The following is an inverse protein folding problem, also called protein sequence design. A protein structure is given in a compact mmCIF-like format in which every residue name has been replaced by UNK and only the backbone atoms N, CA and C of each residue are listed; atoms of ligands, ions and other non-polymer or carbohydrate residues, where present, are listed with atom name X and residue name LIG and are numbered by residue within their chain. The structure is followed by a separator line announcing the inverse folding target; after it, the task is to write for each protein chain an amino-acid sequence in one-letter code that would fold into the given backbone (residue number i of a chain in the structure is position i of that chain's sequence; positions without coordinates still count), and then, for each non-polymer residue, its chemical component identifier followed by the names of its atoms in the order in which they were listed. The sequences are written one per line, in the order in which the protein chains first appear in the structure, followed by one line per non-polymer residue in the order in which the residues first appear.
data_IF_261508594615
#
_entry.id   IF_261508594615
#
_cell.length_a   1.000
_cell.length_b   1.000
_cell.length_c   1.000
_cell.angle_alpha   90.00
_cell.angle_beta   90.00
_cell.angle_gamma   90.00
#
_symmetry.space_group_name_H-M   'P 1'
#
loop_
_entity.id
_entity.type
_entity.pdbx_description
1 polymer ?
#
# COMPACT_ATOMS: atom_id res chain seq x y z
N UNK A 1 17.55 17.28 -13.11
CA UNK A 1 17.85 16.54 -13.14
C UNK A 1 17.57 15.83 -11.71
N UNK A 2 16.00 15.85 -11.03
CA UNK A 2 15.38 15.22 -9.89
C UNK A 2 15.31 14.42 -9.54
N UNK A 3 16.74 13.92 -8.15
CA UNK A 3 16.95 12.90 -7.01
C UNK A 3 15.78 12.40 -6.58
N UNK A 4 15.71 11.28 -7.06
CA UNK A 4 14.71 10.67 -6.13
C UNK A 4 15.61 9.91 -4.97
N UNK A 5 15.41 10.47 -4.01
CA UNK A 5 16.05 9.08 -2.88
C UNK A 5 14.34 9.06 -2.63
N UNK A 6 15.13 7.53 -3.33
CA UNK A 6 14.43 6.15 -2.77
C UNK A 6 14.31 6.16 -0.90
N UNK A 7 13.43 6.34 -0.57
CA UNK A 7 13.25 5.56 0.82
C UNK A 7 13.09 4.38 -0.07
N UNK A 8 14.30 2.84 1.10
CA UNK A 8 14.07 1.58 0.25
C UNK A 8 13.04 0.88 0.08
N UNK A 9 12.73 0.09 -0.53
CA UNK A 9 12.00 -0.77 -0.45
C UNK A 9 13.02 -1.76 0.06
N UNK A 10 13.22 -1.81 1.44
CA UNK A 10 14.07 -2.79 1.50
C UNK A 10 12.97 -4.33 1.81
N UNK A 11 13.22 -5.03 0.64
CA UNK A 11 13.06 -6.16 1.19
C UNK A 11 14.06 -7.09 1.54
N UNK A 12 14.20 -6.77 2.59
CA UNK A 12 15.20 -7.26 3.54
C UNK A 12 14.62 -7.94 5.13
N UNK A 13 15.32 -8.99 5.21
CA UNK A 13 15.05 -9.82 6.68
C UNK A 13 14.45 -9.51 7.81
N UNK A 14 14.01 -7.99 7.77
CA UNK A 14 13.92 -6.97 8.99
C UNK A 14 12.38 -5.81 9.06
N UNK A 15 10.98 -6.65 7.73
CA UNK A 15 10.69 -5.23 7.80
C UNK A 15 9.53 -5.73 8.52
N UNK A 16 9.12 -5.69 10.21
CA UNK A 16 8.42 -6.09 11.13
C UNK A 16 6.97 -5.63 10.68
N UNK A 17 6.76 -4.67 9.67
CA UNK A 17 5.39 -4.20 9.10
C UNK A 17 5.15 -4.24 7.49
N UNK A 18 3.92 -4.96 7.35
CA UNK A 18 3.84 -5.24 5.49
C UNK A 18 3.08 -3.68 5.36
N UNK A 19 3.97 -2.95 4.96
CA UNK A 19 3.39 -1.43 4.44
C UNK A 19 4.48 -0.98 2.93
N UNK A 20 3.47 -0.54 2.38
CA UNK A 20 4.53 0.14 1.18
C UNK A 20 4.09 2.30 1.66
N UNK A 21 5.45 2.67 1.23
CA UNK A 21 5.51 3.66 1.85
C UNK A 21 5.59 4.70 0.04
N UNK A 22 4.77 5.47 -0.28
CA UNK A 22 5.23 6.29 -1.42
C UNK A 22 4.76 7.98 -1.48
N UNK A 23 6.16 8.54 -1.36
CA UNK A 23 6.36 10.60 -1.85
C UNK A 23 5.93 10.71 -3.22
N UNK A 24 4.76 11.64 -2.82
CA UNK A 24 4.40 12.21 -3.87
C UNK A 24 3.90 13.88 -3.75
N UNK A 25 6.00 13.86 -5.05
CA UNK A 25 5.96 15.25 -4.36
C UNK A 25 5.25 16.58 -4.93
N UNK A 26 5.51 17.54 -3.67
CA UNK A 26 4.55 18.72 -3.56
C UNK A 26 4.86 19.61 -5.34
N UNK A 27 4.16 20.35 -5.41
CA UNK A 27 4.09 21.64 -6.16
C UNK A 27 5.24 22.52 -4.53
N UNK A 28 6.31 23.94 -5.04
CA UNK A 28 6.87 24.19 -4.49
C UNK A 28 5.99 25.10 -3.43
N UNK A 29 6.47 25.38 -2.34
CA UNK A 29 5.13 25.71 -1.52
C UNK A 29 3.93 24.65 -0.82
N UNK A 30 3.83 23.78 -1.73
CA UNK A 30 2.63 23.15 -1.54
C UNK A 30 2.72 21.81 -0.50
N UNK A 31 4.07 21.48 0.35
CA UNK A 31 4.50 20.30 0.68
C UNK A 31 4.33 19.12 -0.14
N UNK A 32 4.85 17.79 0.18
CA UNK A 32 4.89 16.95 -0.29
C UNK A 32 3.54 15.80 0.76
N UNK A 33 3.22 14.94 -0.38
CA UNK A 33 1.91 14.20 0.10
C UNK A 33 2.73 12.71 0.29
N UNK A 34 2.52 11.56 1.61
CA UNK A 34 2.76 10.15 1.78
C UNK A 34 1.62 9.94 1.37
N UNK A 35 1.85 8.76 0.49
CA UNK A 35 0.59 7.77 0.45
C UNK A 35 1.22 6.26 1.07
N UNK A 36 0.44 5.72 1.83
CA UNK A 36 0.92 4.27 2.26
C UNK A 36 -0.17 3.63 2.42
N UNK A 37 0.34 2.07 1.81
CA UNK A 37 -0.70 0.90 1.78
C UNK A 37 0.22 0.35 2.43
N UNK A 38 -0.83 -0.23 3.87
CA UNK A 38 -0.52 -1.09 4.83
C UNK A 38 -1.85 -2.09 4.42
N UNK A 39 -1.20 -3.05 4.69
CA UNK A 39 -1.93 -5.00 5.56
C UNK A 39 -1.29 -5.23 7.00
N UNK A 40 -2.71 -5.17 7.80
CA UNK A 40 -2.28 -5.70 9.40
C UNK A 40 -2.41 -7.25 8.95
N UNK A 41 -1.78 -8.33 9.34
CA UNK A 41 -2.21 -9.59 9.75
C UNK A 41 -3.27 -9.53 10.90
N UNK A 42 -4.15 -10.89 10.98
CA UNK A 42 -4.87 -10.67 11.81
C UNK A 42 -4.11 -10.55 13.45
N UNK A 43 -3.18 -11.82 13.01
CA UNK A 43 -2.43 -12.48 14.46
C UNK A 43 -0.87 -11.43 14.25
N UNK A 44 -1.02 -10.34 13.59
CA UNK A 44 0.42 -10.05 13.87
C UNK A 44 0.32 -9.24 15.33
N UNK A 45 2.18 -9.38 15.68
CA UNK A 45 2.59 -9.42 16.78
C UNK A 45 2.57 -7.77 17.83
N UNK A 46 2.52 -7.70 18.69
CA UNK A 46 1.76 -6.24 19.50
C UNK A 46 3.45 -5.34 18.61
N UNK A 47 4.57 -5.49 18.77
CA UNK A 47 5.55 -4.84 18.30
C UNK A 47 5.71 -4.27 16.65
N UNK A 48 5.34 -5.65 15.83
CA UNK A 48 5.24 -4.86 14.55
C UNK A 48 3.90 -3.43 14.48
N UNK A 49 2.34 -3.99 15.09
CA UNK A 49 1.83 -2.54 15.57
C UNK A 49 2.47 -1.66 15.95
N UNK A 50 3.10 -1.49 17.22
CA UNK A 50 3.92 -0.61 17.42
C UNK A 50 4.99 0.06 16.73
N UNK A 51 5.58 -0.40 15.74
CA UNK A 51 6.66 -0.37 14.21
C UNK A 51 5.57 0.92 13.56
N UNK A 52 4.60 0.39 12.93
CA UNK A 52 3.93 0.78 12.54
C UNK A 52 3.17 2.06 12.86
N UNK A 53 2.67 2.29 13.98
CA UNK A 53 2.08 3.32 14.34
C UNK A 53 3.05 4.33 14.60
N UNK A 54 4.17 3.81 15.21
CA UNK A 54 5.26 5.23 15.46
C UNK A 54 5.58 5.47 13.55
N UNK A 55 5.84 4.82 12.70
CA UNK A 55 6.37 5.21 11.85
C UNK A 55 4.69 6.10 10.83
N UNK A 56 3.66 5.82 10.82
CA UNK A 56 2.77 6.52 10.83
C UNK A 56 1.95 8.23 11.49
N UNK A 57 2.46 7.84 13.14
CA UNK A 57 2.79 9.31 13.57
C UNK A 57 3.97 10.24 13.17
N UNK A 58 5.17 9.36 12.70
CA UNK A 58 6.29 10.35 12.34
C UNK A 58 5.80 11.05 11.16
N UNK A 59 5.02 10.31 10.58
CA UNK A 59 4.95 10.74 9.14
C UNK A 59 3.56 11.80 9.14
N UNK A 60 2.10 11.87 10.01
CA UNK A 60 1.33 12.43 9.65
C UNK A 60 1.60 13.62 10.87
N UNK A 61 2.73 13.81 11.90
CA UNK A 61 3.06 15.08 12.01
C UNK A 61 3.83 16.12 11.27
N UNK A 62 4.54 15.75 10.10
CA UNK A 62 6.10 15.79 9.34
C UNK A 62 5.02 16.34 7.90
N UNK A 63 3.93 15.84 7.54
CA UNK A 63 3.61 15.81 6.25
C UNK A 63 2.45 15.28 6.18
N UNK A 64 1.35 15.94 4.75
CA UNK A 64 0.20 15.28 4.40
C UNK A 64 0.45 14.08 4.54
N UNK A 65 -0.62 13.05 4.96
CA UNK A 65 -0.99 11.66 4.95
C UNK A 65 -2.24 10.84 3.77
N UNK A 66 -2.01 10.18 3.53
CA UNK A 66 -3.26 9.24 3.00
C UNK A 66 -2.76 7.30 3.55
N UNK A 67 -3.40 6.93 4.70
CA UNK A 67 -2.98 5.99 4.83
C UNK A 67 -4.28 4.79 3.98
N UNK A 68 -4.24 3.56 3.92
CA UNK A 68 -5.18 3.48 2.61
C UNK A 68 -4.56 1.48 3.46
N UNK A 69 -5.19 0.96 3.88
CA UNK A 69 -4.97 -0.51 4.14
C UNK A 69 -6.48 -1.66 4.41
N UNK A 70 -5.99 -2.57 4.96
CA UNK A 70 -6.68 -3.70 5.27
C UNK A 70 -5.98 -4.35 6.80
N UNK A 71 -6.59 -3.47 8.17
CA UNK A 71 -6.10 -3.44 9.58
C UNK A 71 -7.20 -4.76 10.13
N UNK A 72 -8.05 -5.29 10.20
CA UNK A 72 -8.40 -6.58 10.41
C UNK A 72 -9.16 -6.06 11.90
N UNK A 73 -9.65 -4.89 12.31
CA UNK A 73 -10.05 -4.93 13.45
C UNK A 73 -11.74 -5.22 13.60
N UNK A 74 -11.85 -6.11 13.47
CA UNK A 74 -14.00 -5.93 13.60
C UNK A 74 -14.55 -5.36 14.72
N UNK A 75 -13.54 -5.18 15.61
CA UNK A 75 -14.37 -5.41 16.96
C UNK A 75 -14.28 -3.10 16.91
N UNK A 76 -13.94 -2.81 16.09
CA UNK A 76 -14.07 -1.37 16.10
C UNK A 76 -15.44 -0.75 15.55
N UNK A 77 -16.06 0.33 16.75
CA UNK A 77 -16.88 0.87 16.51
C UNK A 77 -16.97 2.38 15.97
N UNK A 78 -16.19 2.78 15.04
CA UNK A 78 -16.03 3.71 14.64
C UNK A 78 -16.49 4.98 14.53
N UNK A 79 -17.98 5.03 14.56
CA UNK A 79 -18.92 5.73 15.12
C UNK A 79 -18.66 6.32 16.41
N UNK A 80 -19.12 5.13 17.26
CA UNK A 80 -18.59 5.92 18.94
C UNK A 80 -17.45 5.99 19.45
N UNK A 81 -16.00 5.70 18.42
CA UNK A 81 -14.50 5.73 18.80
C UNK A 81 -14.27 4.34 19.54
N UNK A 82 -14.90 3.68 20.20
CA UNK A 82 -15.25 2.34 21.09
C UNK A 82 -14.04 1.09 20.20
N UNK A 83 -13.70 0.39 21.16
CA UNK A 83 -12.82 -0.60 21.14
C UNK A 83 -12.79 -2.16 21.91
N UNK A 84 -13.40 -3.27 21.59
CA UNK A 84 -13.27 -4.13 22.88
C UNK A 84 -11.97 -4.69 23.08
N UNK A 85 -11.14 -4.97 21.88
CA UNK A 85 -9.87 -5.56 22.16
C UNK A 85 -8.62 -4.69 22.69
N UNK A 86 -7.47 -4.97 22.67
CA UNK A 86 -6.42 -3.98 23.58
C UNK A 86 -5.42 -3.58 22.20
N UNK A 87 -5.62 -4.33 21.47
CA UNK A 87 -4.58 -4.01 20.07
C UNK A 87 -5.88 -2.80 19.07
N UNK A 88 -7.33 -3.28 19.14
CA UNK A 88 -7.81 -2.09 18.16
C UNK A 88 -8.21 -1.14 18.87
N UNK A 89 -8.07 -1.08 20.49
CA UNK A 89 -8.11 0.53 21.26
C UNK A 89 -6.98 1.36 20.84
N UNK A 90 -5.77 0.16 21.20
CA UNK A 90 -4.22 1.35 20.60
C UNK A 90 -4.69 1.90 19.04
N UNK A 91 -5.27 0.76 18.22
CA UNK A 91 -4.88 1.23 16.83
C UNK A 91 -5.93 2.67 17.02
N UNK A 92 -7.16 2.91 17.15
CA UNK A 92 -7.61 4.21 17.83
C UNK A 92 -7.45 5.65 18.37
N UNK A 93 -6.07 4.58 19.53
CA UNK A 93 -5.27 6.04 20.21
C UNK A 93 -4.60 6.47 19.43
N UNK A 94 -3.97 5.27 18.64
CA UNK A 94 -2.92 5.76 17.36
C UNK A 94 -3.54 7.21 15.81
N UNK A 95 -4.74 6.67 16.30
CA UNK A 95 -5.20 7.18 14.75
C UNK A 95 -5.86 8.77 15.47
N UNK A 96 -6.28 8.79 16.85
CA UNK A 96 -6.52 10.20 17.39
C UNK A 96 -5.81 11.09 17.74
N UNK A 97 -4.63 10.77 18.25
CA UNK A 97 -3.32 11.11 18.64
C UNK A 97 -2.47 11.68 17.55
N UNK A 98 -3.08 11.31 16.00
CA UNK A 98 -2.16 11.47 15.09
C UNK A 98 -3.14 12.33 14.24
N UNK A 99 -4.37 12.78 14.65
CA UNK A 99 -5.60 13.35 13.97
C UNK A 99 -5.36 12.74 12.77
N UNK A 100 -6.19 11.60 12.51
CA UNK A 100 -6.42 10.96 11.33
C UNK A 100 -8.10 10.75 11.35
N UNK A 101 -8.07 11.05 10.27
CA UNK A 101 -9.66 10.98 9.84
C UNK A 101 -10.29 9.84 8.65
N UNK A 102 -10.76 8.90 9.37
CA UNK A 102 -11.69 8.23 8.42
C UNK A 102 -12.12 8.83 7.55
N UNK A 103 -12.27 8.14 6.35
CA UNK A 103 -12.93 9.52 4.96
C UNK A 103 -13.99 8.47 4.49
N UNK A 104 -14.40 6.79 4.69
CA UNK A 104 -15.42 6.04 4.45
C UNK A 104 -16.27 6.15 5.23
N UNK A 105 -17.35 6.12 5.30
CA UNK A 105 -18.39 6.10 6.20
C UNK A 105 -19.30 4.71 6.39
N UNK A 106 -19.45 3.92 4.85
CA UNK A 106 -20.37 3.06 4.31
C UNK A 106 -18.78 1.47 4.97
N UNK A 107 -19.60 0.47 5.62
CA UNK A 107 -19.11 -0.47 5.70
C UNK A 107 -18.65 -1.45 4.31
N UNK A 108 -17.27 -1.96 4.42
CA UNK A 108 -16.56 -2.94 3.14
C UNK A 108 -17.07 -3.85 3.19
N UNK A 109 -17.45 -5.17 4.26
CA UNK A 109 -17.31 -6.29 4.59
C UNK A 109 -18.95 -6.70 5.27
N UNK A 110 -19.39 -7.24 4.49
CA UNK A 110 -20.54 -8.01 5.86
C UNK A 110 -20.67 -6.98 6.79
N UNK A 111 -20.95 -5.67 6.39
CA UNK A 111 -21.65 -4.63 7.74
C UNK A 111 -19.88 -4.53 8.80
N UNK A 112 -18.79 -4.87 8.63
CA UNK A 112 -17.75 -4.38 9.12
C UNK A 112 -16.94 -3.39 8.28
N UNK A 113 -16.14 -2.40 9.09
CA UNK A 113 -14.93 -1.69 8.03
C UNK A 113 -13.85 -2.15 8.70
N UNK A 114 -12.93 -3.25 7.56
CA UNK A 114 -11.78 -3.51 7.91
C UNK A 114 -11.11 -2.65 7.01
N UNK A 115 -11.11 -2.61 5.80
CA UNK A 115 -9.94 -1.24 5.19
C UNK A 115 -10.57 -0.40 5.12
N UNK A 116 -9.56 0.76 5.58
CA UNK A 116 -9.71 2.00 5.98
C UNK A 116 -8.64 2.75 4.96
N UNK A 117 -9.58 4.15 4.91
CA UNK A 117 -8.77 5.27 4.18
C UNK A 117 -8.42 6.17 5.14
N UNK A 118 -7.46 6.72 5.46
CA UNK A 118 -7.32 7.94 6.85
C UNK A 118 -6.34 8.86 6.05
N UNK A 119 -6.93 9.73 6.55
CA UNK A 119 -6.26 11.35 6.45
C UNK A 119 -6.17 12.09 7.26
N UNK A 120 -4.32 12.48 7.70
CA UNK A 120 -4.34 14.31 8.52
C UNK A 120 -4.88 15.34 8.05
N UNK A 121 -5.37 14.98 7.01
CA UNK A 121 -5.67 16.58 6.56
C UNK A 121 -7.26 16.18 5.64
N UNK A 122 -7.88 17.22 6.32
CA UNK A 122 -9.62 17.30 5.31
C UNK A 122 -9.74 17.68 4.33
N UNK A 123 -10.65 17.60 3.55
CA UNK A 123 -10.93 17.63 2.04
C UNK A 123 -9.52 17.16 1.21
N UNK A 124 -8.31 16.53 1.40
CA UNK A 124 -7.47 16.05 0.50
C UNK A 124 -7.70 15.11 -0.15
N UNK A 125 -8.86 13.88 0.60
CA UNK A 125 -9.49 12.85 -0.34
C UNK A 125 -10.56 13.15 -0.55
N UNK A 126 -11.30 13.20 -2.00
CA UNK A 126 -12.48 13.86 -2.41
C UNK A 126 -13.03 12.51 -2.76
N UNK A 127 -14.14 12.10 -3.50
CA UNK A 127 -14.92 11.62 -4.54
C UNK A 127 -15.10 10.22 -4.38
N UNK A 128 -14.64 9.82 -2.72
CA UNK A 128 -14.53 8.10 -2.11
C UNK A 128 -15.97 7.25 -2.83
N UNK A 129 -15.93 6.24 -3.91
CA UNK A 129 -16.64 5.75 -3.82
C UNK A 129 -16.52 4.06 -3.77
N UNK A 130 -17.59 3.39 -2.98
CA UNK A 130 -17.20 1.85 -2.92
C UNK A 130 -17.67 1.48 -4.51
N UNK A 131 -17.14 0.31 -4.86
CA UNK A 131 -17.51 -0.50 -5.91
C UNK A 131 -17.65 -1.84 -5.74
N UNK A 132 -18.09 -2.80 -7.14
CA UNK A 132 -18.11 -4.09 -6.58
C UNK A 132 -16.99 -4.98 -6.20
N UNK A 133 -16.46 -6.16 -5.98
CA UNK A 133 -15.94 -6.96 -5.96
C UNK A 133 -14.80 -6.88 -7.70
N UNK A 134 -13.56 -7.28 -6.71
CA UNK A 134 -12.21 -7.51 -8.01
C UNK A 134 -12.10 -8.77 -8.04
N UNK A 135 -12.56 -9.37 -9.19
CA UNK A 135 -12.57 -10.80 -9.26
C UNK A 135 -13.45 -11.66 -8.31
N UNK A 136 -12.88 -12.73 -7.81
CA UNK A 136 -13.73 -13.57 -6.76
C UNK A 136 -13.09 -12.89 -5.27
N UNK A 137 -12.60 -11.59 -5.19
CA UNK A 137 -12.60 -11.15 -4.02
C UNK A 137 -13.62 -10.85 -3.37
N UNK A 138 -13.82 -10.99 -1.84
CA UNK A 138 -14.62 -10.98 -0.82
C UNK A 138 -14.66 -9.37 -0.54
N UNK A 139 -13.67 -8.77 -1.00
CA UNK A 139 -13.54 -7.04 -0.39
C UNK A 139 -14.12 -6.28 -1.79
N UNK A 140 -14.93 -5.21 -0.71
CA UNK A 140 -14.90 -4.52 -2.27
C UNK A 140 -14.10 -3.35 -2.54
N UNK A 141 -13.92 -3.09 -3.96
CA UNK A 141 -12.62 -1.83 -4.05
C UNK A 141 -13.10 -0.39 -3.71
N UNK A 142 -12.52 0.33 -3.17
CA UNK A 142 -11.96 1.77 -2.91
C UNK A 142 -11.93 2.61 -4.20
N UNK A 143 -12.41 3.47 -4.49
CA UNK A 143 -12.26 4.60 -5.41
C UNK A 143 -12.00 5.88 -5.00
N UNK A 144 -10.94 6.84 -5.20
CA UNK A 144 -10.99 7.78 -4.25
C UNK A 144 -9.98 8.91 -5.08
N UNK A 145 -10.45 10.10 -4.82
CA UNK A 145 -9.17 10.65 -5.59
C UNK A 145 -8.33 11.66 -4.28
N UNK A 146 -7.10 11.66 -4.37
CA UNK A 146 -6.27 12.76 -3.49
C UNK A 146 -6.15 14.19 -4.43
N UNK A 147 -7.10 15.14 -3.67
CA UNK A 147 -6.78 16.16 -4.36
C UNK A 147 -5.89 17.04 -4.21
N UNK A 148 -5.04 17.34 -5.13
CA UNK A 148 -4.01 18.58 -4.81
C UNK A 148 -3.40 19.58 -6.12
N UNK A 149 -3.09 20.50 -5.42
CA UNK A 149 -2.69 21.91 -6.48
C UNK A 149 -1.58 21.09 -7.62
N UNK A 150 -1.81 20.14 -8.59
CA UNK A 150 -0.78 19.54 -9.40
C UNK A 150 -0.60 20.50 -10.89
N UNK A 151 0.80 20.31 -10.86
CA UNK A 151 1.63 20.99 -12.03
C UNK A 151 1.98 19.84 -12.67
N UNK A 152 1.14 19.50 -13.74
CA UNK A 152 1.62 17.53 -14.77
C UNK A 152 2.86 17.96 -15.16
N UNK A 153 3.62 17.39 -14.04
CA UNK A 153 5.00 16.97 -14.53
C UNK A 153 4.81 15.91 -15.25
N UNK A 154 4.83 16.16 -17.10
CA UNK A 154 5.18 14.64 -17.52
C UNK A 154 6.71 13.87 -17.33
N UNK A 155 6.25 13.05 -16.38
CA UNK A 155 7.63 12.04 -16.29
C UNK A 155 7.06 11.04 -17.24
N UNK A 156 8.07 11.17 -18.18
CA UNK A 156 7.88 9.71 -19.47
C UNK A 156 8.33 8.69 -18.26
N UNK A 157 7.56 8.16 -17.90
CA UNK A 157 8.10 6.92 -17.47
C UNK A 157 7.07 5.73 -18.66
N UNK A 158 8.58 5.45 -19.07
CA UNK A 158 8.28 3.67 -20.01
C UNK A 158 8.02 2.35 -18.97
N UNK A 159 6.35 2.64 -19.39
CA UNK A 159 5.48 1.20 -18.51
C UNK A 159 5.52 0.42 -19.91
N UNK A 160 5.47 -1.19 -19.86
CA UNK A 160 5.10 -2.03 -20.12
C UNK A 160 3.25 -1.97 -20.96
N UNK A 161 3.12 -1.79 -22.56
CA UNK A 161 1.77 -1.74 -22.75
C UNK A 161 1.34 -3.32 -22.56
N UNK A 162 1.00 -3.78 -21.31
CA UNK A 162 0.27 -5.48 -21.20
C UNK A 162 -0.81 -5.55 -22.08
N UNK A 163 -1.55 -4.44 -23.11
CA UNK A 163 -2.69 -4.48 -23.94
C UNK A 163 -1.81 -5.14 -25.23
N UNK A 164 -0.86 -4.54 -25.75
CA UNK A 164 0.07 -4.64 -26.56
C UNK A 164 0.84 -6.07 -26.59
N UNK A 165 1.14 -6.45 -25.66
CA UNK A 165 2.09 -7.80 -25.22
C UNK A 165 1.68 -8.75 -25.80
N UNK A 166 2.71 -9.60 -26.26
CA UNK A 166 2.64 -10.88 -26.89
C UNK A 166 2.69 -11.86 -26.11
N UNK A 167 2.02 -12.44 -25.06
CA UNK A 167 1.71 -13.27 -23.81
C UNK A 167 1.98 -14.73 -24.87
N UNK A 168 2.17 -15.00 -25.55
CA UNK A 168 2.14 -16.44 -26.35
C UNK A 168 3.73 -16.85 -26.70
N UNK A 169 4.59 -15.73 -26.83
CA UNK A 169 6.02 -15.50 -27.43
C UNK A 169 6.39 -15.64 -25.86
N UNK A 170 6.18 -14.26 -24.83
CA UNK A 170 6.53 -14.27 -23.28
C UNK A 170 6.51 -15.71 -22.95
N UNK A 171 5.42 -16.61 -22.92
CA UNK A 171 5.70 -18.00 -22.40
C UNK A 171 6.57 -18.77 -23.19
N UNK A 172 6.54 -18.84 -24.35
CA UNK A 172 7.25 -19.64 -25.20
C UNK A 172 8.50 -19.64 -24.94
N UNK A 173 9.45 -18.42 -24.42
CA UNK A 173 10.48 -17.44 -24.19
C UNK A 173 10.73 -18.15 -22.62
N UNK A 174 10.11 -17.96 -21.72
CA UNK A 174 9.94 -18.51 -20.11
C UNK A 174 10.21 -20.26 -20.11
N UNK A 175 9.05 -21.04 -21.37
CA UNK A 175 9.46 -22.29 -21.32
C UNK A 175 10.48 -22.62 -21.47
N UNK A 176 11.61 -22.17 -22.39
CA UNK A 176 12.72 -22.28 -23.13
C UNK A 176 13.94 -22.35 -21.64
N UNK A 177 13.83 -21.94 -20.64
CA UNK A 177 14.46 -21.79 -19.26
C UNK A 177 14.63 -23.06 -18.30
N UNK A 178 15.69 -23.75 -18.71
CA UNK A 178 15.76 -24.98 -17.70
C UNK A 178 15.97 -24.51 -16.11
N UNK A 179 14.66 -24.42 -15.62
CA UNK A 179 14.01 -23.44 -14.55
C UNK A 179 14.83 -24.74 -12.98
N UNK A 180 14.85 -26.36 -13.81
CA UNK A 180 15.64 -27.52 -13.00
C UNK A 180 16.98 -26.67 -12.28
N UNK A 181 17.64 -26.27 -13.46
CA UNK A 181 19.55 -26.01 -13.54
C UNK A 181 19.35 -24.66 -12.78
N UNK A 182 18.67 -23.45 -13.34
CA UNK A 182 18.80 -22.18 -13.05
C UNK A 182 18.22 -22.00 -11.15
N UNK A 183 16.86 -22.53 -10.71
CA UNK A 183 16.48 -22.26 -9.18
C UNK A 183 17.30 -23.63 -8.39
N UNK A 184 18.11 -24.40 -8.83
CA UNK A 184 18.95 -25.53 -7.96
C UNK A 184 19.72 -24.77 -6.71
N UNK A 185 19.48 -25.44 -5.71
CA UNK A 185 20.19 -24.88 -4.74
C UNK A 185 20.59 -23.72 -4.15
N UNK A 186 19.00 -22.49 -4.42
CA UNK A 186 18.88 -21.17 -4.29
C UNK A 186 18.00 -21.37 -3.03
N UNK A 187 18.21 -20.16 -2.30
CA UNK A 187 17.07 -19.83 -1.20
C UNK A 187 16.10 -19.12 -2.44
N UNK A 188 15.11 -18.76 -1.30
CA UNK A 188 13.59 -18.29 -1.47
C UNK A 188 13.96 -16.91 -2.47
N UNK A 189 14.84 -16.30 -1.84
CA UNK A 189 14.37 -14.51 -2.46
C UNK A 189 15.61 -14.84 -3.35
N UNK A 190 16.80 -15.88 -3.52
CA UNK A 190 17.70 -15.54 -4.99
C UNK A 190 16.94 -15.99 -6.17
N UNK A 191 16.24 -17.21 -5.92
CA UNK A 191 14.90 -17.96 -6.48
C UNK A 191 14.40 -17.21 -7.38
N UNK A 192 13.61 -15.93 -6.59
CA UNK A 192 12.61 -14.84 -6.93
C UNK A 192 13.55 -13.61 -8.31
N UNK A 193 14.85 -13.63 -7.41
CA UNK A 193 15.98 -12.61 -8.32
C UNK A 193 16.34 -13.31 -9.26
N UNK A 194 16.21 -14.78 -9.47
CA UNK A 194 17.19 -15.30 -10.77
C UNK A 194 15.67 -15.56 -11.85
N UNK A 195 14.37 -15.84 -11.17
CA UNK A 195 12.90 -15.41 -11.96
C UNK A 195 13.05 -14.11 -12.76
N UNK A 196 13.09 -13.32 -11.91
CA UNK A 196 12.78 -11.93 -12.14
C UNK A 196 13.76 -11.73 -13.10
N UNK A 197 14.93 -11.94 -13.18
CA UNK A 197 15.94 -12.09 -14.46
C UNK A 197 15.67 -12.10 -15.72
N UNK A 198 15.23 -13.68 -15.84
CA UNK A 198 14.90 -13.72 -16.96
C UNK A 198 13.67 -13.22 -17.48
N UNK A 199 12.41 -13.22 -16.67
CA UNK A 199 11.36 -12.41 -16.84
C UNK A 199 11.23 -10.83 -17.56
N UNK A 200 12.54 -10.13 -17.46
CA UNK A 200 12.72 -9.10 -17.32
C UNK A 200 13.78 -9.23 -18.61
N UNK A 201 14.49 -10.40 -19.19
CA UNK A 201 15.12 -10.65 -20.55
C UNK A 201 14.04 -11.48 -21.53
N UNK A 202 12.88 -11.32 -21.43
CA UNK A 202 11.86 -12.05 -21.56
C UNK A 202 11.19 -10.48 -22.37
N UNK A 203 11.30 -9.39 -21.66
CA UNK A 203 10.57 -8.32 -21.89
C UNK A 203 11.49 -7.54 -23.19
N UNK A 204 12.59 -7.58 -23.49
CA UNK A 204 13.01 -6.97 -24.49
C UNK A 204 12.78 -7.56 -25.79
#
# INVERSE_FOLDING_TARGET
MTSWSTWSSTWGHEELTKSLWVRIKGRAGTGDTIVVVCYRPPNQEDQADEALYRQVGAASHSQALVLIGDFKHPNTCWRGNTAGHKQSRRFLECIDDNFLLQVIEEPMRRGAMLDLVLTNKEGQVGNVKLKGSLGCSDHKMVEFKILRAARRVHSKLTTLDFRRADFGLFRDLLSRVRWDKALEGREAQDSYLAFKDHLLQAQE
#
